data_IF_922582213091
#
_entry.id   IF_922582213091
#
_cell.length_a   1.000
_cell.length_b   1.000
_cell.length_c   1.000
_cell.angle_alpha   90.00
_cell.angle_beta   90.00
_cell.angle_gamma   90.00
#
_symmetry.space_group_name_H-M   'P 1'
#
loop_
_entity.id
_entity.type
_entity.pdbx_description
1 polymer ?
#
# COMPACT_ATOMS: atom_id res chain seq x y z
N UNK A 1 -11.41 6.42 22.02
CA UNK A 1 -10.87 5.47 21.70
C UNK A 1 -10.60 5.10 21.35
N UNK A 2 -10.08 5.36 21.06
CA UNK A 2 -9.74 4.74 20.43
C UNK A 2 -9.18 3.62 19.80
N UNK A 3 -9.44 3.33 19.60
CA UNK A 3 -9.40 2.42 19.45
C UNK A 3 -8.34 1.75 18.89
N UNK A 4 -8.33 1.06 19.23
CA UNK A 4 -7.36 0.54 18.85
C UNK A 4 -7.00 -0.15 17.85
N UNK A 5 -6.25 -0.43 17.59
CA UNK A 5 -6.16 -0.85 16.38
C UNK A 5 -5.97 -1.65 16.53
N UNK A 6 -6.52 -2.13 16.16
CA UNK A 6 -6.06 -2.19 15.67
C UNK A 6 -6.07 -3.88 15.46
N UNK A 7 -6.47 -4.50 15.59
CA UNK A 7 -7.22 -6.12 15.92
C UNK A 7 -8.62 -6.12 14.64
N UNK A 8 -8.73 -6.39 13.65
CA UNK A 8 -10.12 -6.70 13.16
C UNK A 8 -10.34 -7.93 12.38
N UNK A 9 -11.86 -8.02 13.03
CA UNK A 9 -12.60 -9.43 13.02
C UNK A 9 -13.37 -9.74 11.91
N UNK A 10 -13.58 -10.61 11.52
CA UNK A 10 -14.59 -11.16 10.65
C UNK A 10 -15.91 -11.32 11.16
N UNK A 11 -16.93 -10.50 10.22
CA UNK A 11 -18.39 -10.58 11.10
C UNK A 11 -18.78 -11.95 10.90
N UNK A 12 -18.34 -12.80 10.39
CA UNK A 12 -19.41 -13.70 10.24
C UNK A 12 -18.35 -14.92 10.61
N UNK A 13 -17.06 -15.40 10.98
CA UNK A 13 -16.53 -16.11 12.30
C UNK A 13 -15.98 -15.48 13.29
N UNK A 14 -15.74 -14.53 13.22
CA UNK A 14 -15.03 -14.13 14.50
C UNK A 14 -13.59 -13.48 14.34
N UNK A 15 -13.04 -14.57 13.16
CA UNK A 15 -11.69 -14.44 12.96
C UNK A 15 -11.21 -13.80 12.63
N UNK A 16 -9.29 -13.01 13.30
CA UNK A 16 -8.90 -12.08 13.40
C UNK A 16 -8.37 -11.76 11.63
N UNK A 17 -8.63 -10.66 11.42
CA UNK A 17 -8.26 -10.35 9.81
C UNK A 17 -7.17 -9.87 9.71
N UNK A 18 -6.10 -10.57 8.96
CA UNK A 18 -4.86 -10.23 8.77
C UNK A 18 -4.54 -8.88 7.81
N UNK A 19 -3.27 -8.05 8.13
CA UNK A 19 -3.23 -7.21 7.12
C UNK A 19 -3.61 -7.02 5.96
N UNK A 20 -2.90 -8.04 4.55
CA UNK A 20 -3.22 -8.56 3.89
C UNK A 20 -4.97 -8.42 3.37
N UNK A 21 -5.46 -8.88 4.28
CA UNK A 21 -7.14 -9.26 4.10
C UNK A 21 -7.35 -7.75 4.08
N UNK A 22 -6.75 -7.24 5.17
CA UNK A 22 -7.25 -5.36 4.81
C UNK A 22 -7.37 -4.81 3.86
N UNK A 23 -6.09 -4.76 3.18
CA UNK A 23 -5.34 -4.27 1.76
C UNK A 23 -7.09 -4.79 0.81
N UNK A 24 -7.67 -6.08 0.67
CA UNK A 24 -8.62 -7.10 -0.40
C UNK A 24 -9.80 -5.94 0.11
N UNK A 25 -10.00 -5.33 1.62
CA UNK A 25 -11.31 -4.79 1.76
C UNK A 25 -11.41 -3.37 1.45
N UNK A 26 -9.97 -2.75 1.13
CA UNK A 26 -9.85 -1.51 0.76
C UNK A 26 -10.59 -1.53 0.03
N UNK A 27 -11.84 -0.01 -0.23
CA UNK A 27 -12.37 0.68 -1.34
C UNK A 27 -11.58 1.05 -2.57
N UNK A 28 -10.19 1.14 -2.01
CA UNK A 28 -9.36 2.20 -3.00
C UNK A 28 -8.58 1.14 -4.05
N UNK A 29 -9.24 -0.36 -3.35
CA UNK A 29 -7.91 -1.30 -4.20
C UNK A 29 -8.84 -2.33 -5.06
N UNK A 30 -8.38 -2.99 -5.79
CA UNK A 30 -9.03 -3.84 -7.08
C UNK A 30 -8.07 -5.02 -6.67
N UNK A 31 -7.83 -5.80 -5.95
CA UNK A 31 -6.75 -6.78 -5.72
C UNK A 31 -6.85 -7.84 -7.33
N UNK A 32 -8.04 -8.28 -7.34
CA UNK A 32 -8.74 -9.19 -8.58
C UNK A 32 -7.83 -8.96 -10.15
N UNK A 33 -7.73 -6.86 -10.42
CA UNK A 33 -7.61 -6.43 -11.10
C UNK A 33 -5.96 -5.93 -10.91
N UNK A 34 -5.43 -6.11 -9.92
CA UNK A 34 -4.26 -5.38 -9.38
C UNK A 34 -4.22 -3.87 -9.75
N UNK A 35 -5.57 -3.23 -9.51
CA UNK A 35 -5.61 -2.10 -9.47
C UNK A 35 -6.02 -1.09 -8.57
N UNK A 36 -6.31 -0.01 -8.85
CA UNK A 36 -6.45 1.05 -7.63
C UNK A 36 -7.63 1.95 -8.29
N UNK A 37 -8.64 2.62 -7.53
CA UNK A 37 -9.40 2.99 -7.73
C UNK A 37 -9.23 4.42 -7.98
N UNK A 38 -9.34 5.56 -8.54
CA UNK A 38 -9.08 6.64 -8.59
C UNK A 38 -9.88 7.73 -8.49
N UNK A 39 -9.73 9.03 -7.87
CA UNK A 39 -11.46 10.69 -7.60
C UNK A 39 -11.72 9.83 -8.81
N UNK A 40 -13.10 10.07 -9.06
CA UNK A 40 -13.83 9.98 -10.24
C UNK A 40 -14.40 8.83 -11.01
N UNK A 41 -14.14 7.66 -10.19
CA UNK A 41 -14.26 5.97 -10.45
C UNK A 41 -13.43 5.50 -11.12
N UNK A 42 -12.59 6.15 -11.94
CA UNK A 42 -11.57 5.40 -12.80
C UNK A 42 -10.93 4.62 -12.12
N UNK A 43 -9.98 3.56 -13.10
CA UNK A 43 -8.86 2.41 -12.20
C UNK A 43 -7.62 2.41 -13.18
N UNK A 44 -6.61 2.30 -11.95
CA UNK A 44 -5.79 2.59 -12.96
C UNK A 44 -4.82 0.63 -12.80
N UNK A 45 -4.37 0.28 -13.67
CA UNK A 45 -3.60 -1.12 -13.40
C UNK A 45 -2.33 -0.73 -13.07
N UNK A 46 -1.64 -1.74 -11.96
CA UNK A 46 -0.43 -1.29 -11.99
C UNK A 46 0.50 -2.87 -12.24
N UNK A 47 1.52 -2.71 -12.44
CA UNK A 47 2.52 -3.27 -13.21
C UNK A 47 2.56 -4.21 -12.01
N UNK A 48 2.95 -5.50 -12.08
CA UNK A 48 3.07 -6.47 -11.23
C UNK A 48 4.62 -6.91 -10.24
N UNK A 49 5.64 -5.54 -10.96
CA UNK A 49 6.23 -4.85 -9.89
C UNK A 49 5.81 -3.94 -9.43
N UNK A 50 5.32 -3.02 -9.72
CA UNK A 50 4.01 -1.48 -8.88
C UNK A 50 3.91 -2.34 -7.91
N UNK A 51 2.60 -3.86 -8.04
CA UNK A 51 1.65 -4.14 -7.51
C UNK A 51 2.51 -4.84 -5.89
N UNK A 52 3.83 -5.47 -6.36
CA UNK A 52 4.10 -6.44 -5.11
C UNK A 52 5.10 -5.09 -4.24
N UNK A 53 5.29 -3.47 -4.98
CA UNK A 53 5.90 -2.55 -4.30
C UNK A 53 4.74 -2.17 -3.06
N UNK A 54 3.68 -1.71 -3.71
CA UNK A 54 2.47 -1.58 -3.12
C UNK A 54 2.08 -2.47 -2.13
N UNK A 55 1.71 -3.54 -2.22
CA UNK A 55 1.64 -4.38 -1.05
C UNK A 55 2.21 -4.62 -0.14
N UNK A 56 3.46 -4.53 -0.35
CA UNK A 56 4.58 -4.39 0.86
C UNK A 56 4.42 -3.02 0.96
N UNK A 57 4.11 -2.08 1.09
CA UNK A 57 4.28 -0.81 1.81
C UNK A 57 2.62 -0.79 2.49
N UNK A 58 1.73 -1.46 1.78
CA UNK A 58 0.03 -1.50 2.55
C UNK A 58 0.41 -2.42 3.49
N UNK A 59 1.19 -3.11 3.49
CA UNK A 59 1.28 -4.07 4.55
C UNK A 59 1.66 -3.60 5.87
N UNK A 60 2.90 -2.25 5.80
CA UNK A 60 3.74 -1.46 6.45
C UNK A 60 2.74 -0.30 6.55
N UNK A 61 2.13 -0.13 6.23
CA UNK A 61 1.26 1.41 6.14
C UNK A 61 1.30 2.20 7.75
N UNK A 62 1.58 3.09 8.18
CA UNK A 62 1.75 4.32 9.04
C UNK A 62 2.86 3.89 9.82
N UNK A 63 4.19 3.41 8.43
CA UNK A 63 5.38 3.21 9.83
C UNK A 63 6.21 3.84 8.36
N UNK A 64 7.36 4.15 8.65
CA UNK A 64 8.60 4.31 7.96
C UNK A 64 9.04 3.38 7.42
N UNK A 65 9.64 2.52 6.42
CA UNK A 65 10.03 1.52 5.89
C UNK A 65 11.26 1.73 5.30
N UNK A 66 12.37 1.32 5.83
CA UNK A 66 13.88 1.64 5.17
C UNK A 66 13.72 0.70 4.27
N UNK A 67 14.72 1.63 3.05
CA UNK A 67 15.23 0.68 1.24
C UNK A 67 15.08 -0.81 1.65
N UNK A 68 16.27 -0.82 2.52
CA UNK A 68 16.31 -2.59 3.02
C UNK A 68 15.38 -3.36 3.50
N UNK A 69 14.65 -2.87 3.75
CA UNK A 69 13.52 -3.87 3.95
C UNK A 69 12.28 -3.82 2.71
N UNK A 70 12.47 -3.05 2.32
CA UNK A 70 11.42 -3.03 0.68
C UNK A 70 12.28 -3.51 -0.41
N UNK A 71 13.20 -3.79 0.00
CA UNK A 71 14.30 -4.36 -0.90
C UNK A 71 14.16 -6.02 -0.81
N UNK A 72 14.05 -6.69 0.63
CA UNK A 72 13.64 -7.83 0.97
C UNK A 72 12.55 -8.03 0.41
N UNK A 73 11.47 -7.14 0.83
CA UNK A 73 10.03 -7.73 0.75
C UNK A 73 9.76 -8.18 -0.70
N UNK A 74 10.20 -7.34 -1.49
CA UNK A 74 9.42 -6.91 -2.99
C UNK A 74 11.06 -8.22 -3.86
N UNK A 75 11.86 -8.30 -3.32
CA UNK A 75 12.87 -9.36 -3.70
C UNK A 75 13.78 -8.45 -5.06
N UNK A 76 13.82 -7.23 -4.83
CA UNK A 76 14.38 -6.17 -5.77
C UNK A 76 15.39 -5.94 -5.27
N UNK A 77 16.86 -5.40 -6.51
CA UNK A 77 17.97 -4.57 -5.66
C UNK A 77 17.55 -3.33 -5.42
N UNK A 78 18.02 -2.61 -4.58
CA UNK A 78 17.93 -1.43 -3.62
C UNK A 78 18.00 -0.28 -4.86
N UNK A 79 19.23 -0.06 -5.82
CA UNK A 79 19.44 0.56 -6.47
C UNK A 79 17.90 0.48 -7.64
N UNK A 80 17.15 -0.86 -7.84
CA UNK A 80 16.20 -0.25 -8.68
C UNK A 80 14.62 -0.20 -7.87
N UNK A 81 14.65 -0.20 -6.68
CA UNK A 81 13.57 0.06 -5.66
C UNK A 81 13.47 1.87 -6.69
N UNK A 82 14.33 2.32 -6.47
CA UNK A 82 14.18 3.64 -6.07
C UNK A 82 12.90 4.03 -7.74
N UNK A 83 14.01 3.92 -8.87
CA UNK A 83 12.86 3.86 -9.83
C UNK A 83 11.67 3.68 -9.75
N UNK A 84 11.67 2.59 -9.15
CA UNK A 84 9.96 1.80 -9.07
C UNK A 84 9.31 2.49 -8.07
N UNK A 85 10.03 3.00 -7.34
CA UNK A 85 9.04 3.80 -6.03
C UNK A 85 8.52 5.75 -7.13
N UNK A 86 9.67 5.70 -7.85
CA UNK A 86 8.81 6.83 -8.60
C UNK A 86 8.14 6.56 -9.71
N UNK A 87 8.00 4.98 -10.19
CA UNK A 87 6.63 5.20 -11.45
C UNK A 87 5.90 4.62 -10.73
N UNK A 88 5.71 3.87 -8.87
CA UNK A 88 4.64 4.00 -8.32
C UNK A 88 3.86 5.33 -7.82
N UNK A 89 4.59 6.55 -7.78
CA UNK A 89 3.94 7.64 -6.96
C UNK A 89 3.19 8.03 -8.69
N UNK A 90 3.70 8.00 -9.43
CA UNK A 90 2.92 8.43 -10.47
C UNK A 90 1.65 7.22 -11.07
N UNK A 91 1.83 5.91 -10.44
CA UNK A 91 0.56 5.33 -10.97
C UNK A 91 -0.58 5.68 -9.60
N UNK A 92 -0.28 5.80 -8.40
CA UNK A 92 -0.75 6.59 -7.00
C UNK A 92 -1.25 7.91 -7.48
N UNK A 93 -0.99 8.91 -8.46
CA UNK A 93 -1.64 9.85 -8.69
C UNK A 93 -2.81 9.69 -8.47
N UNK A 94 -4.11 10.98 -7.76
CA UNK A 94 -5.53 10.75 -8.04
C UNK A 94 -6.07 9.58 -7.16
N UNK A 95 -5.54 8.28 -6.43
CA UNK A 95 -6.06 7.79 -5.62
C UNK A 95 -5.73 8.26 -3.97
N UNK A 96 -6.33 7.58 -3.46
CA UNK A 96 -6.07 7.39 -2.01
C UNK A 96 -4.82 7.13 -1.31
N UNK A 97 -3.91 6.99 -1.94
CA UNK A 97 -2.92 6.39 -1.68
C UNK A 97 -1.64 7.40 -1.86
N UNK A 98 -0.70 7.70 -0.96
CA UNK A 98 0.84 8.38 -1.33
C UNK A 98 1.55 7.84 -0.29
N UNK A 99 2.72 8.26 -1.04
CA UNK A 99 4.06 7.20 -0.86
C UNK A 99 4.92 8.69 -0.63
N UNK A 100 5.50 8.83 0.96
CA UNK A 100 6.57 9.97 1.54
C UNK A 100 7.73 9.48 1.10
N UNK A 101 8.07 10.20 0.81
CA UNK A 101 9.80 9.89 0.99
C UNK A 101 10.09 10.67 2.64
N UNK A 102 11.10 9.74 3.52
CA UNK A 102 11.78 10.28 4.81
C UNK A 102 13.11 10.51 4.49
N UNK A 103 13.60 11.74 4.07
CA UNK A 103 15.11 11.16 3.78
C UNK A 103 15.82 10.67 4.83
N UNK A 104 16.95 10.04 4.64
CA UNK A 104 17.64 8.33 5.08
C UNK A 104 17.05 7.74 5.90
N UNK A 105 15.79 7.90 5.97
CA UNK A 105 15.26 6.69 6.81
C UNK A 105 14.31 5.91 6.19
N UNK A 106 13.36 6.12 5.14
CA UNK A 106 12.93 5.49 4.42
C UNK A 106 11.53 5.67 3.75
N UNK A 107 10.67 4.90 3.53
CA UNK A 107 9.48 5.27 2.59
C UNK A 107 8.11 5.23 3.20
N UNK A 108 7.12 5.90 3.44
CA UNK A 108 5.99 5.78 4.11
C UNK A 108 4.87 5.77 3.71
N UNK A 109 3.66 4.54 3.20
CA UNK A 109 2.48 4.44 2.58
C UNK A 109 1.37 5.36 3.43
N UNK A 110 0.99 6.74 3.26
CA UNK A 110 0.07 7.19 3.54
C UNK A 110 -1.57 6.89 3.08
N UNK A 111 -2.72 6.18 3.51
CA UNK A 111 -3.77 6.23 3.00
C UNK A 111 -4.97 7.46 3.11
N UNK A 112 -5.76 8.24 2.88
CA UNK A 112 -5.81 9.22 2.95
C UNK A 112 -7.26 8.90 3.34
N UNK A 113 -8.07 9.16 3.68
CA UNK A 113 -9.31 9.03 4.12
C UNK A 113 -10.40 9.81 3.21
N UNK A 114 -11.56 9.41 2.26
CA UNK A 114 -12.15 10.12 1.85
C UNK A 114 -13.11 11.30 2.61
N UNK A 115 -13.21 12.13 1.71
CA UNK A 115 -13.96 12.97 2.73
C UNK A 115 -15.94 12.88 2.22
#
# INVERSE_FOLDING_TARGET
>A
MARLPRRRFCRRCGAEIATANLMDADPGVDREHFSLFLQGGQRRQLSPAEWRLFTALYQRHGRIVPLAELATATRNAQSKLRGLIQRLRRSLARSRFLVVTHVAHGFELIVREEE
#
